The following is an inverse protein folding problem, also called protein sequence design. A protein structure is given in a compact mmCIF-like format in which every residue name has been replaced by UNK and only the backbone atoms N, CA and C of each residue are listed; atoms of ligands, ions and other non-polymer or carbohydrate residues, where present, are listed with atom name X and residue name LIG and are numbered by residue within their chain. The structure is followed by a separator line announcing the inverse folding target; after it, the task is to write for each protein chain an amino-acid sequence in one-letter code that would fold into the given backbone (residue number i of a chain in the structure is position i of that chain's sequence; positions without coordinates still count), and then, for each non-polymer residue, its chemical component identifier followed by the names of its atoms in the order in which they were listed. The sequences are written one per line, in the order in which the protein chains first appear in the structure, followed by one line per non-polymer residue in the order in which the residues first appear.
data_IF_824218780319
#
_entry.id   IF_824218780319
#
_cell.length_a   1.000
_cell.length_b   1.000
_cell.length_c   1.000
_cell.angle_alpha   90.00
_cell.angle_beta   90.00
_cell.angle_gamma   90.00
#
_symmetry.space_group_name_H-M   'P 1'
#
loop_
_entity.id
_entity.type
_entity.pdbx_description
1 polymer ?
#
# COMPACT_ATOMS: atom_id res chain seq x y z
N UNK A 1 24.78 -43.65 -43.61
CA UNK A 1 24.15 -43.80 -42.57
C UNK A 1 24.77 -42.47 -42.26
N UNK A 2 23.64 -41.57 -42.17
CA UNK A 2 23.66 -39.58 -42.36
C UNK A 2 22.83 -39.60 -40.89
N UNK A 3 23.72 -39.01 -39.72
CA UNK A 3 23.30 -39.00 -38.89
C UNK A 3 22.64 -37.19 -38.58
N UNK A 4 20.93 -36.92 -38.56
CA UNK A 4 20.61 -35.91 -38.03
C UNK A 4 20.57 -35.43 -36.81
N UNK A 5 21.11 -34.10 -36.95
CA UNK A 5 21.08 -33.58 -35.33
C UNK A 5 20.13 -32.62 -35.33
N UNK A 6 19.47 -32.60 -34.30
CA UNK A 6 18.17 -31.94 -34.17
C UNK A 6 18.53 -31.05 -33.13
N UNK A 7 18.51 -29.72 -33.44
CA UNK A 7 18.99 -28.76 -32.50
C UNK A 7 17.71 -28.34 -32.18
N UNK A 8 17.34 -28.40 -31.02
CA UNK A 8 15.81 -27.93 -30.30
C UNK A 8 16.49 -26.89 -29.47
N UNK A 9 15.72 -25.68 -30.45
CA UNK A 9 15.88 -24.34 -30.03
C UNK A 9 14.70 -24.17 -28.91
N UNK A 10 15.55 -23.79 -26.89
CA UNK A 10 14.43 -23.37 -26.21
C UNK A 10 13.72 -21.77 -26.32
N UNK A 11 13.00 -21.72 -27.27
CA UNK A 11 12.24 -20.18 -26.86
C UNK A 11 12.06 -19.98 -25.43
N UNK A 12 13.19 -19.00 -25.03
CA UNK A 12 12.63 -18.57 -23.36
C UNK A 12 11.63 -17.85 -23.69
N UNK A 13 10.66 -17.64 -23.96
CA UNK A 13 9.58 -16.59 -23.87
C UNK A 13 9.65 -16.07 -22.40
N UNK A 14 10.57 -14.60 -22.45
CA UNK A 14 10.05 -13.54 -21.69
C UNK A 14 9.18 -12.83 -21.31
N UNK A 15 8.63 -13.81 -20.09
CA UNK A 15 7.34 -12.98 -19.94
C UNK A 15 7.65 -11.62 -19.22
N UNK A 16 7.70 -10.72 -20.08
CA UNK A 16 7.47 -9.07 -19.52
C UNK A 16 6.60 -8.63 -19.15
N UNK A 17 6.68 -7.46 -18.14
CA UNK A 17 5.95 -7.49 -17.12
C UNK A 17 4.49 -6.91 -17.53
N UNK A 18 3.17 -7.33 -17.56
CA UNK A 18 2.29 -6.99 -17.89
C UNK A 18 2.05 -4.75 -17.70
N UNK A 19 2.29 -4.62 -19.00
CA UNK A 19 2.05 -3.04 -19.11
C UNK A 19 0.92 -2.74 -18.34
N UNK A 20 0.67 -1.86 -17.81
CA UNK A 20 -0.15 -1.27 -17.17
C UNK A 20 -1.32 -0.79 -18.03
N UNK A 21 -2.30 -1.09 -17.63
CA UNK A 21 -3.94 -0.78 -19.27
C UNK A 21 -3.38 0.46 -19.51
N UNK A 22 -3.66 0.86 -20.76
CA UNK A 22 -3.63 2.11 -21.60
C UNK A 22 -4.79 3.45 -20.87
N UNK A 23 -5.80 2.95 -19.85
CA UNK A 23 -6.74 3.88 -18.89
C UNK A 23 -5.65 5.06 -17.68
N UNK A 24 -4.44 4.60 -17.40
CA UNK A 24 -3.75 5.80 -16.34
C UNK A 24 -3.68 6.77 -16.41
N UNK A 25 -3.61 8.08 -15.72
CA UNK A 25 -3.69 9.20 -15.91
C UNK A 25 -2.42 10.24 -15.24
N UNK A 26 -1.75 10.84 -15.70
CA UNK A 26 -0.96 11.55 -14.67
C UNK A 26 -1.33 12.56 -13.96
N UNK A 27 -1.40 13.52 -12.98
CA UNK A 27 -1.51 14.61 -12.50
C UNK A 27 -0.47 15.82 -13.09
N UNK A 28 -1.13 16.46 -14.06
CA UNK A 28 0.06 17.72 -14.58
C UNK A 28 -0.28 18.91 -13.65
N UNK A 29 1.35 19.56 -13.46
CA UNK A 29 1.19 20.92 -12.80
C UNK A 29 2.09 21.97 -13.67
N UNK A 30 1.54 22.46 -14.63
CA UNK A 30 2.22 23.83 -15.45
C UNK A 30 2.63 24.84 -14.38
N UNK A 31 2.75 24.83 -13.16
CA UNK A 31 3.67 25.77 -12.25
C UNK A 31 4.78 24.96 -12.01
N UNK A 32 4.70 23.71 -12.03
CA UNK A 32 6.23 23.34 -11.74
C UNK A 32 7.54 23.64 -12.87
N UNK A 33 8.58 23.51 -11.98
CA UNK A 33 9.83 23.85 -13.01
C UNK A 33 10.13 23.04 -14.36
N UNK A 34 10.69 23.51 -15.36
CA UNK A 34 11.15 23.07 -16.24
C UNK A 34 12.49 22.14 -16.39
N UNK A 35 12.48 21.22 -16.11
CA UNK A 35 13.86 21.32 -15.75
C UNK A 35 15.03 20.12 -16.93
N UNK A 36 16.10 20.78 -17.37
CA UNK A 36 16.77 19.29 -17.87
C UNK A 36 17.53 18.91 -16.65
N UNK A 37 17.37 17.30 -16.69
CA UNK A 37 18.29 16.53 -15.57
C UNK A 37 19.30 15.66 -16.73
N UNK A 38 20.55 15.74 -16.61
CA UNK A 38 21.97 15.30 -17.08
C UNK A 38 22.26 14.11 -17.09
N UNK A 39 22.99 13.56 -17.09
CA UNK A 39 23.80 12.40 -16.95
C UNK A 39 23.74 11.52 -15.80
N UNK A 40 22.47 11.49 -15.38
CA UNK A 40 21.71 10.70 -13.92
C UNK A 40 21.65 9.27 -14.56
N UNK A 41 22.00 8.26 -13.50
CA UNK A 41 21.42 6.78 -13.61
C UNK A 41 19.74 6.67 -13.35
N UNK A 42 19.07 6.56 -14.77
CA UNK A 42 17.84 6.19 -14.65
C UNK A 42 16.92 4.66 -14.41
N UNK A 43 16.34 4.75 -12.86
CA UNK A 43 15.96 2.74 -12.77
C UNK A 43 14.76 2.61 -14.25
N UNK A 44 14.95 2.20 -14.63
CA UNK A 44 14.19 1.34 -15.65
C UNK A 44 13.15 0.03 -15.28
N UNK A 45 12.83 -0.29 -13.76
CA UNK A 45 12.23 -1.52 -13.35
C UNK A 45 12.88 -2.56 -13.20
N UNK A 46 14.20 -3.25 -13.89
CA UNK A 46 14.98 -3.89 -13.97
C UNK A 46 16.92 -3.70 -13.42
N UNK A 47 17.16 -2.06 -13.93
CA UNK A 47 18.29 -2.05 -13.84
C UNK A 47 18.66 -0.36 -14.04
N UNK A 48 19.68 0.35 -14.01
CA UNK A 48 19.52 1.84 -14.06
C UNK A 48 20.64 1.82 -15.79
N UNK A 49 19.83 2.74 -16.44
CA UNK A 49 20.67 3.55 -17.77
C UNK A 49 20.58 4.69 -17.68
N UNK A 50 21.83 5.33 -17.65
CA UNK A 50 22.40 6.65 -17.95
C UNK A 50 22.16 7.26 -19.20
N UNK A 51 21.19 8.49 -19.14
CA UNK A 51 20.35 9.11 -20.35
C UNK A 51 20.10 10.45 -19.42
N UNK A 52 19.92 11.31 -20.30
CA UNK A 52 19.19 12.69 -19.66
C UNK A 52 17.53 12.63 -19.49
N UNK A 53 17.00 13.45 -19.20
CA UNK A 53 15.72 13.10 -18.99
C UNK A 53 15.08 14.69 -18.82
N UNK A 54 13.75 15.36 -19.20
CA UNK A 54 13.47 16.48 -19.40
C UNK A 54 12.10 16.52 -18.19
N UNK A 55 11.75 17.69 -17.58
CA UNK A 55 10.78 17.46 -16.80
C UNK A 55 9.70 18.65 -17.42
N UNK A 56 8.66 18.61 -17.72
CA UNK A 56 7.44 19.91 -17.99
C UNK A 56 6.09 19.36 -17.96
N UNK A 57 5.10 20.56 -17.58
CA UNK A 57 4.29 20.12 -17.34
C UNK A 57 3.91 19.07 -15.65
N UNK A 58 5.10 19.17 -15.05
CA UNK A 58 4.86 18.41 -13.97
C UNK A 58 5.03 16.30 -14.42
N UNK A 59 5.61 16.27 -15.57
CA UNK A 59 6.08 15.03 -16.08
C UNK A 59 7.30 14.72 -17.14
N UNK A 60 7.52 13.29 -16.64
CA UNK A 60 8.73 12.88 -17.05
C UNK A 60 8.73 13.05 -18.87
N UNK A 61 9.71 13.64 -19.67
CA UNK A 61 10.10 13.64 -20.90
C UNK A 61 11.43 12.76 -21.46
N UNK A 62 11.39 12.00 -22.43
CA UNK A 62 12.16 11.19 -22.87
C UNK A 62 13.32 11.99 -23.96
N UNK A 63 12.62 13.01 -24.35
CA UNK A 63 12.75 13.79 -25.53
C UNK A 63 13.01 15.45 -24.83
N UNK A 64 14.10 15.93 -25.24
CA UNK A 64 13.74 17.88 -25.60
C UNK A 64 12.49 18.31 -25.47
N UNK A 65 12.15 19.04 -24.56
CA UNK A 65 11.40 20.32 -24.36
C UNK A 65 11.47 20.95 -25.37
N UNK A 66 10.64 21.30 -25.94
CA UNK A 66 10.09 22.33 -26.84
C UNK A 66 10.15 24.46 -26.45
N UNK A 67 9.51 24.10 -24.67
CA UNK A 67 9.84 25.18 -24.03
C UNK A 67 10.72 25.60 -23.28
N UNK A 68 11.15 26.57 -23.32
CA UNK A 68 12.17 27.64 -22.62
C UNK A 68 12.33 26.46 -20.94
N UNK A 69 13.64 25.94 -20.86
CA UNK A 69 14.08 25.34 -19.30
C UNK A 69 14.22 26.30 -18.10
N UNK A 70 14.05 26.12 -17.72
CA UNK A 70 14.11 27.43 -16.33
C UNK A 70 15.82 26.53 -15.25
N UNK A 71 15.66 25.06 -15.50
CA UNK A 71 16.97 25.12 -14.60
C UNK A 71 17.08 23.67 -15.39
N UNK A 72 18.77 23.27 -15.36
CA UNK A 72 19.72 22.28 -15.43
C UNK A 72 19.83 21.58 -14.18
N UNK A 73 20.27 20.58 -13.92
CA UNK A 73 20.60 19.99 -12.79
C UNK A 73 21.65 18.76 -13.43
N UNK A 74 22.60 18.50 -13.21
CA UNK A 74 23.62 17.38 -13.71
C UNK A 74 23.33 16.33 -12.62
N UNK A 75 23.15 15.58 -12.77
CA UNK A 75 23.11 13.98 -11.86
C UNK A 75 24.20 12.92 -12.25
N UNK A 76 25.18 13.71 -12.47
CA UNK A 76 26.64 12.97 -12.71
C UNK A 76 26.94 12.11 -11.24
N UNK A 77 27.05 10.49 -11.45
CA UNK A 77 27.14 9.60 -10.33
C UNK A 77 25.72 9.25 -9.38
N UNK A 78 24.36 10.01 -10.04
CA UNK A 78 23.72 9.86 -9.17
C UNK A 78 22.46 8.38 -9.39
N UNK A 79 21.85 7.89 -8.94
CA UNK A 79 20.64 6.73 -9.08
C UNK A 79 19.70 7.34 -8.52
N UNK A 80 18.57 7.28 -9.82
CA UNK A 80 17.13 8.11 -9.93
C UNK A 80 16.44 6.49 -9.74
N UNK A 81 15.26 7.02 -8.91
CA UNK A 81 14.30 5.56 -8.58
C UNK A 81 12.93 6.44 -8.60
N UNK A 82 11.86 5.81 -8.18
CA UNK A 82 10.75 6.38 -7.90
C UNK A 82 10.51 6.56 -6.84
N UNK A 83 9.82 7.28 -5.77
CA UNK A 83 9.41 7.45 -4.71
C UNK A 83 8.60 6.14 -3.97
N UNK A 84 9.46 6.45 -2.57
CA UNK A 84 8.92 4.79 -1.60
C UNK A 84 7.34 5.30 -1.31
N UNK A 85 6.22 4.30 -0.99
CA UNK A 85 5.24 4.49 -0.81
C UNK A 85 4.44 3.69 0.43
N UNK A 86 3.97 4.03 1.07
CA UNK A 86 3.05 3.79 2.47
C UNK A 86 1.91 2.98 2.12
N UNK A 87 1.58 1.78 1.78
CA UNK A 87 0.35 0.94 1.60
C UNK A 87 -0.46 0.41 2.99
N UNK A 88 0.01 1.00 3.94
CA UNK A 88 -1.03 0.74 5.28
C UNK A 88 -0.67 1.77 6.21
N UNK A 89 -0.94 2.55 6.44
CA UNK A 89 -1.08 3.30 7.88
C UNK A 89 -1.91 4.57 8.34
N UNK A 90 -1.93 4.93 9.16
CA UNK A 90 -2.91 5.38 10.01
C UNK A 90 -2.47 7.24 11.00
N UNK A 91 -1.84 7.87 10.53
CA UNK A 91 -0.50 8.36 11.09
C UNK A 91 -1.35 10.22 10.94
N UNK A 92 -1.84 9.95 9.76
CA UNK A 92 -2.33 11.16 8.87
C UNK A 92 -3.41 11.58 9.31
N UNK A 93 -4.25 10.98 10.25
CA UNK A 93 -6.35 10.97 10.30
C UNK A 93 -6.37 12.03 11.35
N UNK A 94 -5.45 12.70 12.10
CA UNK A 94 -5.56 14.16 12.74
C UNK A 94 -4.93 15.26 12.49
N UNK A 95 -5.22 16.85 13.48
CA UNK A 95 -4.10 17.84 13.04
C UNK A 95 -3.15 17.56 13.98
N UNK A 96 -2.80 16.35 14.99
CA UNK A 96 -1.97 16.38 16.09
C UNK A 96 -0.55 16.20 15.16
N UNK A 97 0.07 17.07 15.22
CA UNK A 97 1.59 16.97 15.17
C UNK A 97 1.54 16.38 13.46
N UNK A 98 0.26 16.55 12.74
CA UNK A 98 0.35 16.70 11.27
C UNK A 98 1.50 16.83 10.47
N UNK A 99 1.76 18.56 10.48
CA UNK A 99 3.23 18.83 9.63
C UNK A 99 4.17 17.95 10.22
N UNK A 100 5.11 17.64 11.34
CA UNK A 100 5.55 16.79 11.11
C UNK A 100 5.85 15.42 10.99
N UNK A 101 4.72 15.03 10.71
CA UNK A 101 4.69 13.87 10.06
C UNK A 101 4.82 13.40 8.68
N UNK A 102 4.13 14.81 8.06
CA UNK A 102 3.90 14.94 6.37
C UNK A 102 5.62 14.90 6.18
N UNK A 103 6.72 16.00 7.04
CA UNK A 103 8.12 16.22 6.82
C UNK A 103 8.50 14.58 7.03
N UNK A 104 8.18 14.37 8.48
CA UNK A 104 8.82 12.73 8.33
C UNK A 104 8.92 12.04 7.15
N UNK A 105 7.69 11.82 6.38
CA UNK A 105 7.15 10.90 5.45
C UNK A 105 8.07 11.25 4.12
N UNK A 106 8.01 12.67 3.87
CA UNK A 106 8.84 13.38 3.05
C UNK A 106 10.29 12.92 3.01
N UNK A 107 10.61 13.47 3.73
CA UNK A 107 12.15 13.39 4.23
C UNK A 107 13.37 11.64 4.15
N UNK A 108 12.00 10.80 3.96
CA UNK A 108 11.98 9.55 4.35
C UNK A 108 11.77 9.13 2.65
N UNK A 109 11.57 9.98 1.60
CA UNK A 109 11.56 9.67 0.12
C UNK A 109 9.56 9.17 0.07
N UNK A 110 8.64 9.02 1.20
CA UNK A 110 7.74 8.41 0.64
C UNK A 110 6.64 9.56 0.60
N UNK A 111 5.90 9.48 -1.10
CA UNK A 111 5.48 10.27 -1.15
C UNK A 111 3.61 9.99 -1.51
N UNK A 112 3.48 8.94 -1.41
CA UNK A 112 2.08 7.96 -1.76
C UNK A 112 2.11 7.26 -0.13
N UNK A 113 0.62 7.60 0.35
CA UNK A 113 0.23 7.00 1.56
C UNK A 113 -1.33 6.73 1.15
N UNK A 114 -1.72 5.25 2.10
CA UNK A 114 -2.74 4.61 2.28
C UNK A 114 -3.16 4.90 3.52
N UNK A 115 -4.00 5.29 4.12
CA UNK A 115 -5.20 5.59 5.57
C UNK A 115 -6.33 4.26 5.46
N UNK A 116 -6.16 3.29 5.80
CA UNK A 116 -7.09 2.24 6.12
C UNK A 116 -8.61 2.42 6.65
N UNK A 117 -8.08 3.13 7.84
CA UNK A 117 -9.14 3.60 8.07
C UNK A 117 -9.53 5.19 8.62
N UNK A 118 -9.78 5.69 8.57
CA UNK A 118 -10.40 7.35 8.85
C UNK A 118 -11.59 7.38 9.60
N UNK A 119 -11.53 9.03 10.76
CA UNK A 119 -13.29 9.52 10.30
C UNK A 119 -13.26 10.28 9.71
N UNK A 120 -14.01 10.52 8.42
CA UNK A 120 -14.32 11.87 7.73
C UNK A 120 -14.35 13.12 7.86
N UNK A 121 -15.15 13.32 9.06
CA UNK A 121 -15.51 14.58 10.09
C UNK A 121 -13.70 15.09 10.56
N UNK A 122 -12.61 14.06 10.83
CA UNK A 122 -11.47 14.29 11.58
C UNK A 122 -10.62 15.15 10.40
N UNK A 123 -10.70 14.10 9.09
CA UNK A 123 -9.61 14.23 8.12
C UNK A 123 -10.08 15.05 6.96
N UNK A 124 -10.97 15.93 7.16
CA UNK A 124 -12.29 16.52 5.81
C UNK A 124 -11.20 18.08 6.45
N UNK A 125 -11.49 18.60 7.06
CA UNK A 125 -10.10 19.55 7.48
C UNK A 125 -9.08 19.64 7.19
N UNK A 126 -8.50 18.78 6.78
CA UNK A 126 -7.07 18.41 6.65
C UNK A 126 -6.90 18.23 5.30
N UNK A 127 -7.92 18.32 4.64
CA UNK A 127 -7.43 17.58 3.20
C UNK A 127 -6.75 18.78 2.07
N UNK A 128 -7.03 19.76 2.51
CA UNK A 128 -5.86 21.04 2.16
C UNK A 128 -4.40 20.48 2.27
N UNK A 129 -3.69 20.24 3.45
CA UNK A 129 -2.51 19.27 3.40
C UNK A 129 -1.82 18.43 2.34
N UNK A 130 -3.15 17.21 2.11
CA UNK A 130 -2.88 16.50 0.77
C UNK A 130 -2.89 16.49 -0.55
N UNK A 131 -2.58 15.59 -1.69
CA UNK A 131 -2.96 15.62 -2.93
C UNK A 131 -2.08 16.92 -4.02
N UNK A 132 -0.90 17.40 -3.21
CA UNK A 132 -0.55 18.96 -3.72
C UNK A 132 0.93 18.19 -4.05
N UNK A 133 1.42 19.04 -4.95
CA UNK A 133 2.99 19.28 -5.72
C UNK A 133 3.92 18.83 -4.43
N UNK A 134 3.71 19.85 -3.46
CA UNK A 134 4.73 19.93 -2.01
C UNK A 134 4.26 19.06 -1.17
N UNK A 135 3.19 18.12 -0.95
CA UNK A 135 2.83 17.47 0.21
C UNK A 135 2.49 15.91 0.04
N UNK A 136 2.18 15.12 1.04
CA UNK A 136 1.68 13.84 0.39
C UNK A 136 0.59 13.80 -0.22
N UNK A 137 0.83 13.07 -1.51
CA UNK A 137 -0.89 12.26 -1.61
C UNK A 137 -1.46 11.17 -0.72
N UNK A 138 -2.40 10.97 -0.52
CA UNK A 138 -3.14 10.08 0.46
C UNK A 138 -4.50 9.45 -0.15
N UNK A 139 -4.64 8.45 -0.17
CA UNK A 139 -5.84 7.44 0.10
C UNK A 139 -6.73 7.25 0.89
N UNK A 140 -7.59 7.57 0.72
CA UNK A 140 -8.70 7.13 1.76
C UNK A 140 -9.44 6.27 1.82
N UNK A 141 -9.74 5.34 2.76
CA UNK A 141 -11.20 4.05 3.10
C UNK A 141 -12.39 5.08 3.85
N UNK A 142 -11.75 5.76 4.99
CA UNK A 142 -13.05 6.27 5.49
C UNK A 142 -13.16 5.18 6.94
N UNK A 143 -14.51 5.20 6.80
CA UNK A 143 -15.21 4.00 7.74
C UNK A 143 -15.11 2.78 7.23
N UNK A 144 -14.63 1.71 7.74
CA UNK A 144 -14.32 0.60 7.43
C UNK A 144 -15.90 -0.39 8.04
N UNK A 145 -16.33 -1.52 7.21
CA UNK A 145 -17.20 -2.48 7.10
C UNK A 145 -16.95 -3.46 8.15
N UNK A 146 -17.81 -3.43 8.78
CA UNK A 146 -17.36 -4.62 10.53
C UNK A 146 -18.39 -5.48 10.44
N UNK A 147 -18.60 -6.50 11.56
CA UNK A 147 -19.91 -7.01 12.07
C UNK A 147 -20.12 -6.21 13.63
N UNK A 148 -21.31 -6.10 14.38
CA UNK A 148 -22.17 -5.90 15.18
C UNK A 148 -20.71 -6.27 16.82
N UNK A 149 -20.24 -5.43 17.62
CA UNK A 149 -18.67 -5.76 18.15
C UNK A 149 -17.32 -6.15 17.88
N UNK A 150 -17.55 -5.95 16.37
CA UNK A 150 -16.13 -6.48 15.53
C UNK A 150 -14.87 -5.16 15.72
N UNK A 151 -13.77 -5.67 15.29
CA UNK A 151 -12.61 -4.72 14.91
C UNK A 151 -13.28 -3.83 14.23
N UNK A 152 -12.82 -2.27 14.30
CA UNK A 152 -12.04 -1.72 15.09
C UNK A 152 -12.86 -1.11 16.05
N UNK A 153 -14.57 -1.77 16.61
CA UNK A 153 -15.44 -0.91 17.57
C UNK A 153 -14.26 -0.81 18.57
N UNK A 154 -13.86 -1.82 19.51
CA UNK A 154 -13.01 -1.56 20.35
C UNK A 154 -11.90 -0.95 20.54
N UNK A 155 -11.10 -0.47 19.53
CA UNK A 155 -10.57 0.58 19.52
C UNK A 155 -10.78 1.84 19.48
N UNK A 156 -12.16 2.10 18.47
CA UNK A 156 -12.63 3.22 18.72
C UNK A 156 -13.32 3.69 20.25
N UNK A 157 -13.98 2.59 20.89
CA UNK A 157 -14.19 2.96 22.19
C UNK A 157 -12.97 3.52 23.23
N UNK A 158 -11.87 2.88 23.21
CA UNK A 158 -10.89 3.16 24.10
C UNK A 158 -10.16 4.55 23.29
N UNK A 159 -10.26 5.32 22.26
CA UNK A 159 -10.18 6.19 21.50
C UNK A 159 -11.39 7.52 22.35
N UNK A 160 -12.06 7.01 22.63
CA UNK A 160 -13.55 7.74 23.20
C UNK A 160 -12.92 7.74 24.18
N UNK A 161 -12.55 6.93 25.06
CA UNK A 161 -12.35 6.89 26.68
C UNK A 161 -10.85 8.03 26.99
N UNK A 162 -10.26 8.04 25.73
CA UNK A 162 -8.68 8.96 26.23
C UNK A 162 -9.45 10.13 25.36
N UNK A 163 -10.16 10.78 25.69
CA UNK A 163 -10.73 11.88 24.80
C UNK A 163 -10.50 12.48 23.45
N UNK A 164 -10.07 10.94 22.61
CA UNK A 164 -9.18 11.61 21.06
C UNK A 164 -10.19 12.53 20.15
N UNK A 165 -11.60 12.04 20.52
CA UNK A 165 -12.97 12.20 19.84
C UNK A 165 -13.50 13.63 20.45
N UNK A 166 -12.89 14.43 21.44
CA UNK A 166 -13.20 15.08 22.16
C UNK A 166 -14.12 16.48 21.49
N UNK A 167 -15.06 17.31 21.52
CA UNK A 167 -15.62 17.72 20.45
C UNK A 167 -16.33 17.22 18.98
N UNK A 168 -16.12 16.07 18.73
CA UNK A 168 -16.40 15.36 18.21
C UNK A 168 -18.10 14.11 18.25
N UNK A 169 -17.42 13.60 19.03
CA UNK A 169 -18.40 12.51 19.58
C UNK A 169 -18.30 12.28 20.66
N UNK A 170 -19.35 12.06 21.86
CA UNK A 170 -19.26 11.52 23.06
C UNK A 170 -19.87 10.34 23.02
N UNK A 171 -20.09 9.69 22.17
CA UNK A 171 -20.60 8.14 22.61
C UNK A 171 -20.72 7.29 21.73
N UNK A 172 -19.69 5.88 21.79
CA UNK A 172 -19.75 4.97 21.03
C UNK A 172 -21.28 4.79 19.68
N UNK A 173 -21.74 5.12 20.19
CA UNK A 173 -22.91 4.67 18.82
C UNK A 173 -23.14 6.21 18.32
N UNK A 174 -22.45 7.28 18.62
CA UNK A 174 -22.34 8.55 17.91
C UNK A 174 -21.10 8.27 16.76
N UNK A 175 -20.27 7.45 16.49
CA UNK A 175 -18.98 6.94 16.14
C UNK A 175 -19.36 6.08 14.73
N UNK A 176 -20.53 5.36 15.05
CA UNK A 176 -21.32 4.34 14.30
C UNK A 176 -21.25 5.42 13.16
N UNK A 177 -21.56 4.67 11.95
CA UNK A 177 -21.58 5.19 10.53
C UNK A 177 -20.76 6.39 10.67
N UNK A 178 -19.59 6.92 11.23
CA UNK A 178 -18.77 7.78 10.95
C UNK A 178 -17.14 7.34 10.94
N UNK A 179 -16.80 6.21 11.64
CA UNK A 179 -15.99 5.24 12.16
C UNK A 179 -15.07 4.24 11.71
N UNK A 180 -16.93 3.60 11.36
CA UNK A 180 -17.25 2.11 11.05
C UNK A 180 -18.77 2.30 10.87
N UNK A 181 -18.90 1.30 10.03
CA UNK A 181 -19.97 0.62 9.64
C UNK A 181 -20.32 -0.72 10.21
N UNK A 182 -21.32 -0.94 10.51
CA UNK A 182 -21.93 -2.58 11.11
C UNK A 182 -23.08 -2.53 9.76
N UNK A 183 -22.16 -4.34 9.20
CA UNK A 183 -23.31 -4.69 8.76
C UNK A 183 -22.72 -6.76 8.85
N UNK A 184 -24.14 -6.83 9.25
CA UNK A 184 -24.13 -8.55 9.95
C UNK A 184 -24.99 -9.09 8.88
N UNK A 185 -25.10 -9.01 7.94
CA UNK A 185 -25.90 -9.42 6.99
C UNK A 185 -26.32 -8.44 5.45
N UNK A 186 -26.30 -9.24 4.71
CA UNK A 186 -26.54 -8.76 2.98
C UNK A 186 -27.89 -7.27 3.11
N UNK A 187 -28.71 -7.28 4.14
CA UNK A 187 -30.11 -6.55 3.80
C UNK A 187 -29.23 -5.07 5.07
N UNK A 188 -28.26 -5.24 5.74
CA UNK A 188 -27.85 -4.60 6.45
C UNK A 188 -26.89 -3.76 5.30
N UNK A 189 -25.94 -4.03 4.70
CA UNK A 189 -25.21 -3.64 3.37
C UNK A 189 -25.90 -3.11 2.04
N UNK A 190 -27.00 -3.49 1.87
CA UNK A 190 -28.21 -2.77 1.20
C UNK A 190 -28.67 -1.59 1.92
N UNK A 191 -29.05 -1.28 2.76
CA UNK A 191 -29.45 -0.16 3.37
C UNK A 191 -28.23 1.06 3.96
N UNK A 192 -26.76 0.40 3.95
CA UNK A 192 -26.05 1.53 4.39
C UNK A 192 -25.29 1.62 3.27
N UNK A 193 -25.25 0.90 2.05
CA UNK A 193 -24.42 1.24 1.09
C UNK A 193 -24.13 2.49 0.26
N UNK A 194 -25.03 3.12 0.05
CA UNK A 194 -25.41 4.73 -0.07
C UNK A 194 -24.58 5.28 0.97
N UNK A 195 -24.81 5.41 1.88
CA UNK A 195 -24.08 6.35 3.22
C UNK A 195 -22.86 6.13 2.80
N UNK A 196 -22.78 4.74 2.56
CA UNK A 196 -20.91 4.37 2.82
C UNK A 196 -20.48 5.01 1.08
N UNK A 197 -20.99 5.21 0.19
CA UNK A 197 -20.86 5.81 -1.16
C UNK A 197 -20.50 7.62 -1.00
N UNK A 198 -21.61 8.04 0.12
CA UNK A 198 -21.79 9.29 0.34
C UNK A 198 -20.28 9.88 1.13
N UNK A 199 -19.55 9.05 1.74
CA UNK A 199 -18.29 9.75 2.04
C UNK A 199 -17.02 9.56 1.01
N UNK A 200 -17.41 9.11 -0.18
CA UNK A 200 -16.48 9.22 -1.29
C UNK A 200 -15.51 8.49 -0.64
N UNK A 201 -15.39 7.08 -0.58
CA UNK A 201 -13.79 6.63 -0.25
C UNK A 201 -13.47 6.34 -1.59
N UNK A 202 -11.47 6.19 -1.50
CA UNK A 202 -11.32 6.02 -2.63
C UNK A 202 -11.50 4.26 -2.63
N UNK A 203 -11.73 3.44 -1.62
CA UNK A 203 -11.74 2.29 -1.48
C UNK A 203 -12.18 1.61 -0.75
N UNK A 204 -12.95 0.45 -0.54
CA UNK A 204 -13.39 -0.06 0.79
C UNK A 204 -12.53 -0.51 1.43
N UNK A 205 -12.94 -0.62 2.46
CA UNK A 205 -12.30 -1.47 3.49
C UNK A 205 -13.20 -2.43 4.89
N UNK A 206 -12.60 -3.80 4.96
CA UNK A 206 -13.39 -5.06 5.33
C UNK A 206 -12.64 -5.20 6.19
N UNK A 207 -12.97 -5.61 7.43
CA UNK A 207 -12.96 -6.02 8.68
C UNK A 207 -13.19 -7.60 8.65
N UNK A 208 -12.12 -8.66 8.80
CA UNK A 208 -12.37 -10.36 8.76
C UNK A 208 -11.41 -10.56 10.00
N UNK A 209 -11.86 -11.32 10.76
CA UNK A 209 -11.58 -11.59 12.03
C UNK A 209 -12.09 -12.57 12.36
N UNK A 210 -10.77 -14.16 12.59
CA UNK A 210 -11.49 -15.26 13.20
C UNK A 210 -12.68 -15.79 12.27
N UNK A 211 -12.79 -15.81 11.04
CA UNK A 211 -13.92 -15.95 10.06
C UNK A 211 -14.19 -17.49 10.50
N UNK A 212 -13.02 -18.48 10.47
CA UNK A 212 -13.33 -19.97 11.01
C UNK A 212 -14.17 -20.35 11.98
N UNK A 213 -14.26 -18.93 13.08
CA UNK A 213 -15.11 -18.91 14.44
C UNK A 213 -16.37 -18.48 14.53
N UNK A 214 -16.55 -18.08 13.17
CA UNK A 214 -17.64 -16.75 12.71
C UNK A 214 -19.15 -17.01 13.66
N UNK A 215 -19.14 -17.92 13.65
CA UNK A 215 -20.66 -18.60 13.91
C UNK A 215 -20.45 -19.03 16.00
N UNK A 216 -19.17 -19.11 16.56
CA UNK A 216 -19.16 -19.29 17.71
C UNK A 216 -19.01 -17.39 18.53
N UNK A 217 -18.36 -16.63 17.63
CA UNK A 217 -18.00 -15.18 17.76
C UNK A 217 -19.07 -14.57 17.85
N UNK A 218 -19.96 -14.21 16.37
CA UNK A 218 -20.71 -13.31 16.31
C UNK A 218 -21.59 -13.13 17.72
N UNK A 219 -22.65 -13.82 18.68
CA UNK A 219 -23.25 -13.27 19.69
C UNK A 219 -22.31 -13.25 20.91
N UNK A 220 -21.19 -13.67 21.41
CA UNK A 220 -20.54 -13.60 21.91
C UNK A 220 -19.89 -12.48 22.65
N UNK A 221 -20.14 -11.62 23.41
CA UNK A 221 -19.43 -10.44 24.28
C UNK A 221 -17.94 -10.60 24.74
N UNK A 222 -17.91 -11.48 25.41
CA UNK A 222 -16.26 -11.80 24.86
C UNK A 222 -15.33 -12.24 24.05
N UNK A 223 -15.91 -11.85 22.74
CA UNK A 223 -15.02 -11.66 21.44
C UNK A 223 -14.99 -10.25 21.12
N UNK A 224 -15.56 -8.89 21.96
CA UNK A 224 -15.94 -7.72 21.53
C UNK A 224 -14.53 -7.31 20.99
N UNK A 225 -14.39 -6.94 19.61
CA UNK A 225 -13.16 -6.04 19.33
C UNK A 225 -12.36 -7.00 18.44
N UNK A 226 -12.40 -8.58 18.82
CA UNK A 226 -12.09 -9.68 18.41
C UNK A 226 -12.58 -10.60 17.18
N UNK A 227 -13.73 -10.05 16.29
CA UNK A 227 -14.31 -10.78 15.34
C UNK A 227 -14.47 -9.98 14.57
N UNK A 228 -14.73 -10.26 13.21
CA UNK A 228 -15.37 -9.33 12.06
C UNK A 228 -16.80 -9.58 11.01
N UNK A 229 -16.51 -9.44 9.93
CA UNK A 229 -17.59 -9.68 9.32
C UNK A 229 -17.92 -11.77 8.89
N UNK A 230 -19.42 -11.51 8.77
CA UNK A 230 -19.87 -12.98 8.12
C UNK A 230 -19.30 -12.85 6.81
N UNK A 231 -18.13 -14.22 6.93
CA UNK A 231 -17.83 -14.82 5.65
C UNK A 231 -18.92 -14.78 4.65
N UNK A 232 -20.18 -14.87 4.59
CA UNK A 232 -20.98 -15.11 3.87
C UNK A 232 -21.68 -13.78 3.09
N UNK A 233 -21.12 -12.45 3.80
CA UNK A 233 -21.84 -11.51 2.87
C UNK A 233 -20.34 -10.67 2.56
N UNK A 234 -19.14 -11.18 2.32
CA UNK A 234 -18.12 -10.38 1.83
C UNK A 234 -17.95 -10.65 0.37
N UNK A 235 -18.78 -11.54 -0.41
CA UNK A 235 -18.74 -12.18 -1.53
C UNK A 235 -19.53 -10.53 -2.43
N UNK A 236 -20.32 -10.32 -1.76
CA UNK A 236 -21.62 -9.44 -1.64
C UNK A 236 -20.90 -7.98 -1.61
N UNK A 237 -19.96 -7.98 -0.59
CA UNK A 237 -19.30 -6.76 -0.16
C UNK A 237 -18.56 -6.29 -1.66
N UNK A 238 -18.01 -7.88 -2.29
CA UNK A 238 -16.91 -6.65 -3.06
C UNK A 238 -17.62 -6.96 -4.40
N UNK A 239 -18.74 -7.24 -4.78
CA UNK A 239 -19.25 -7.30 -5.78
C UNK A 239 -20.06 -5.85 -6.00
N UNK A 240 -20.51 -5.38 -4.68
CA UNK A 240 -20.99 -4.14 -4.73
C UNK A 240 -20.15 -3.13 -4.59
N UNK A 241 -18.87 -2.92 -3.92
CA UNK A 241 -17.58 -2.30 -4.30
C UNK A 241 -17.38 -2.18 -5.89
N UNK A 242 -17.14 -2.98 -6.38
CA UNK A 242 -16.63 -3.40 -8.21
C UNK A 242 -17.68 -2.98 -9.09
N UNK A 243 -18.92 -3.26 -8.70
CA UNK A 243 -20.10 -2.16 -9.24
C UNK A 243 -19.94 -0.94 -9.07
N UNK A 244 -19.53 -0.07 -8.07
CA UNK A 244 -19.55 1.37 -7.62
C UNK A 244 -17.63 1.51 -8.06
N UNK A 245 -17.22 0.87 -9.24
CA UNK A 245 -15.56 1.31 -9.08
C UNK A 245 -14.99 1.53 -7.96
N UNK A 246 -15.08 1.16 -7.24
CA UNK A 246 -14.09 0.77 -6.04
C UNK A 246 -13.69 -0.34 -5.77
N UNK A 247 -12.05 -0.23 -5.11
CA UNK A 247 -11.29 -1.42 -4.91
C UNK A 247 -11.71 -1.85 -3.47
N UNK A 248 -11.64 -3.10 -3.18
CA UNK A 248 -11.80 -4.09 -1.82
C UNK A 248 -10.51 -4.37 -1.17
N UNK A 249 -10.02 -3.25 0.08
CA UNK A 249 -8.91 -4.09 0.91
C UNK A 249 -9.43 -4.72 2.62
N UNK A 250 -9.11 -5.92 2.63
CA UNK A 250 -9.31 -6.62 3.39
C UNK A 250 -8.76 -6.79 4.60
N UNK A 251 -8.79 -6.40 5.67
CA UNK A 251 -8.07 -6.96 7.06
C UNK A 251 -8.24 -8.20 7.27
N UNK A 252 -7.27 -9.27 6.99
CA UNK A 252 -7.19 -10.32 8.12
C UNK A 252 -6.39 -10.59 9.09
N UNK A 253 -6.45 -11.36 9.79
CA UNK A 253 -5.87 -11.59 11.47
C UNK A 253 -5.61 -13.11 10.87
N UNK A 254 -6.14 -14.46 10.36
CA UNK A 254 -6.02 -16.00 10.41
C UNK A 254 -5.64 -16.19 9.01
N UNK A 255 -5.39 -17.69 8.72
CA UNK A 255 -4.84 -17.73 7.52
C UNK A 255 -6.04 -18.26 6.84
N UNK A 256 -7.24 -18.43 7.71
CA UNK A 256 -8.80 -18.81 7.08
C UNK A 256 -9.05 -17.49 6.50
N UNK A 257 -8.88 -16.02 7.32
CA UNK A 257 -9.39 -14.85 6.42
C UNK A 257 -8.80 -14.72 5.48
N UNK A 258 -7.92 -15.16 5.12
CA UNK A 258 -7.13 -14.82 4.04
C UNK A 258 -7.87 -15.50 3.10
N UNK A 259 -7.95 -16.69 3.38
CA UNK A 259 -8.77 -17.72 2.21
C UNK A 259 -10.09 -16.92 1.91
N UNK A 260 -10.81 -16.60 3.14
CA UNK A 260 -12.12 -15.78 2.70
C UNK A 260 -12.24 -15.09 1.91
N UNK A 261 -11.46 -14.23 2.03
CA UNK A 261 -10.74 -12.56 1.15
C UNK A 261 -10.16 -13.20 -0.09
N UNK A 262 -9.26 -13.60 -0.34
CA UNK A 262 -9.55 -14.40 -1.71
C UNK A 262 -9.86 -15.04 -2.37
N UNK A 263 -10.65 -15.62 -2.09
CA UNK A 263 -12.06 -16.79 -2.66
C UNK A 263 -13.02 -15.62 -2.71
N UNK A 264 -13.31 -14.76 -2.07
CA UNK A 264 -14.50 -13.08 -2.58
C UNK A 264 -14.00 -12.61 -3.61
N UNK A 265 -12.28 -12.69 -3.62
CA UNK A 265 -11.92 -11.58 -4.80
C UNK A 265 -12.00 -9.96 -4.79
N UNK A 266 -11.35 -9.98 -3.25
CA UNK A 266 -11.21 -8.73 -3.07
C UNK A 266 -9.66 -8.18 -3.62
N UNK A 267 -9.34 -6.72 -3.68
CA UNK A 267 -8.17 -6.37 -4.25
C UNK A 267 -6.64 -6.41 -4.07
N UNK A 268 -7.36 -6.35 -2.62
CA UNK A 268 -5.99 -6.51 -1.79
C UNK A 268 -6.07 -7.10 -0.63
N UNK A 269 -5.24 -8.04 0.10
CA UNK A 269 -4.83 -8.18 1.38
C UNK A 269 -3.99 -7.02 2.59
N UNK A 270 -4.84 -6.38 3.56
CA UNK A 270 -3.98 -4.92 3.93
C UNK A 270 -2.73 -5.69 4.90
N UNK A 271 -2.92 -7.05 5.62
CA UNK A 271 -1.56 -7.65 6.46
C UNK A 271 -1.56 -8.40 6.09
N UNK A 272 -0.35 -9.07 6.20
CA UNK A 272 0.33 -10.84 6.59
C UNK A 272 -0.49 -11.31 7.45
N UNK A 273 -1.35 -12.53 7.03
CA UNK A 273 -2.36 -13.07 8.55
C UNK A 273 -0.89 -13.36 9.18
N UNK A 274 -1.11 -13.33 10.65
CA UNK A 274 -0.37 -12.94 12.15
C UNK A 274 0.35 -14.28 12.25
N UNK A 275 -0.70 -15.28 12.54
CA UNK A 275 -0.90 -16.55 12.26
C UNK A 275 -1.78 -17.42 13.33
N UNK A 276 -2.70 -18.14 12.49
CA UNK A 276 -3.52 -19.30 13.30
C UNK A 276 -2.85 -20.04 13.67
N UNK A 277 -2.49 -20.13 14.65
CA UNK A 277 -1.88 -21.50 15.65
C UNK A 277 -0.87 -22.22 14.73
N UNK A 278 0.15 -21.48 14.16
CA UNK A 278 1.10 -21.74 13.60
C UNK A 278 0.86 -22.52 12.35
N UNK A 279 -0.24 -21.84 11.52
CA UNK A 279 -0.17 -22.54 10.57
C UNK A 279 -0.02 -21.57 8.77
N UNK A 280 0.97 -22.02 8.69
CA UNK A 280 1.41 -21.30 7.22
C UNK A 280 -0.55 -20.95 6.18
N UNK A 281 0.08 -20.04 5.79
CA UNK A 281 -0.84 -19.81 3.95
C UNK A 281 -0.89 -20.91 3.28
N UNK A 282 -2.21 -21.34 2.86
CA UNK A 282 -2.29 -23.06 1.90
C UNK A 282 -1.40 -22.79 0.39
N UNK A 283 -0.98 -23.29 0.34
CA UNK A 283 -0.41 -23.19 -1.54
C UNK A 283 -1.29 -22.67 -2.45
N UNK A 284 -2.41 -23.57 -2.67
CA UNK A 284 -3.61 -23.07 -3.70
C UNK A 284 -4.51 -21.57 -3.10
N UNK A 285 -4.24 -21.42 -1.87
CA UNK A 285 -4.84 -19.57 -1.74
C UNK A 285 -3.62 -18.90 -2.13
N UNK A 286 -2.37 -19.38 -2.36
CA UNK A 286 -1.25 -18.51 -2.88
C UNK A 286 -1.49 -18.36 -4.73
N UNK A 287 -1.98 -19.16 -4.54
CA UNK A 287 -2.09 -19.60 -5.87
C UNK A 287 -3.22 -18.65 -6.28
N UNK A 288 -4.04 -18.96 -6.06
CA UNK A 288 -5.34 -17.95 -5.95
C UNK A 288 -5.28 -16.37 -6.24
N UNK A 289 -4.73 -16.25 -5.14
CA UNK A 289 -4.35 -14.50 -4.67
C UNK A 289 -3.69 -14.32 -6.11
N UNK A 290 -2.46 -14.93 -6.57
CA UNK A 290 -1.86 -14.56 -7.52
C UNK A 290 -2.31 -14.44 -8.83
N UNK A 291 -3.59 -15.59 -9.05
CA UNK A 291 -4.72 -15.99 -10.17
C UNK A 291 -5.91 -14.86 -10.47
N UNK A 292 -5.93 -14.12 -9.03
CA UNK A 292 -7.02 -12.84 -8.92
C UNK A 292 -6.21 -11.78 -9.16
N UNK A 293 -4.86 -11.48 -9.43
CA UNK A 293 -4.01 -10.59 -9.02
C UNK A 293 -4.13 -9.54 -7.70
N UNK A 294 -4.32 -10.34 -6.88
CA UNK A 294 -4.73 -9.93 -5.67
C UNK A 294 -2.95 -9.41 -5.17
N UNK A 295 -2.97 -8.11 -4.04
CA UNK A 295 -1.80 -7.37 -3.41
C UNK A 295 -2.06 -7.78 -2.50
N UNK A 296 -0.74 -8.11 -1.61
CA UNK A 296 -0.60 -8.56 -0.15
C UNK A 296 0.41 -7.31 0.36
N UNK A 297 -0.03 -6.28 1.61
CA UNK A 297 0.44 -5.27 2.21
C UNK A 297 1.01 -6.19 3.18
N UNK A 298 2.40 -5.97 3.76
CA UNK A 298 3.16 -6.85 4.67
C UNK A 298 2.76 -6.54 6.26
N UNK A 299 3.28 -5.29 6.31
CA UNK A 299 2.80 -4.85 7.30
C UNK A 299 3.59 -5.54 8.70
N UNK A 300 4.73 -6.71 8.47
CA UNK A 300 5.39 -7.29 9.02
C UNK A 300 6.16 -7.01 10.22
N UNK A 301 6.38 -5.39 10.40
CA UNK A 301 7.13 -5.06 12.00
C UNK A 301 6.44 -4.74 12.05
N UNK A 302 5.15 -5.12 12.47
CA UNK A 302 3.90 -4.92 13.72
C UNK A 302 4.70 -6.41 14.92
N UNK A 303 5.17 -7.32 14.42
CA UNK A 303 6.01 -8.32 15.09
C UNK A 303 6.85 -8.16 16.16
N UNK A 304 7.29 -6.95 15.48
CA UNK A 304 8.75 -6.28 16.99
C UNK A 304 7.98 -5.62 18.43
N UNK A 305 6.45 -5.66 18.29
CA UNK A 305 6.01 -5.26 19.63
C UNK A 305 6.13 -6.60 20.49
N UNK A 306 6.27 -7.53 20.02
CA UNK A 306 6.06 -8.86 20.72
C UNK A 306 7.30 -9.87 20.71
N UNK A 307 8.37 -8.27 20.50
CA UNK A 307 9.87 -9.02 20.82
C UNK A 307 10.64 -9.73 22.32
N UNK A 308 9.82 -9.54 23.05
CA UNK A 308 9.85 -10.03 24.57
C UNK A 308 8.93 -11.34 24.18
N UNK A 309 8.09 -11.18 23.95
CA UNK A 309 7.31 -12.72 24.13
C UNK A 309 7.59 -13.33 23.31
N UNK A 310 7.53 -15.10 24.35
CA UNK A 310 8.52 -16.48 24.18
C UNK A 310 7.43 -17.30 22.63
N UNK A 311 6.85 -16.99 22.21
CA UNK A 311 6.39 -16.77 20.63
C UNK A 311 7.02 -16.31 19.82
N UNK A 312 7.48 -15.32 19.94
CA UNK A 312 8.52 -14.14 18.70
C UNK A 312 9.04 -15.42 17.82
N UNK A 313 10.21 -16.02 18.43
CA UNK A 313 10.86 -16.76 17.03
C UNK A 313 10.23 -17.21 16.02
N UNK A 314 8.61 -17.86 16.53
CA UNK A 314 8.11 -18.72 16.03
C UNK A 314 7.28 -17.87 14.87
N UNK A 315 6.74 -16.81 15.72
CA UNK A 315 6.52 -15.88 14.54
C UNK A 315 7.19 -15.38 13.46
N UNK A 316 8.43 -14.83 13.77
CA UNK A 316 8.97 -14.66 12.49
C UNK A 316 9.00 -15.98 11.78
N UNK A 317 9.64 -16.40 12.15
CA UNK A 317 9.40 -18.39 11.19
C UNK A 317 8.31 -17.96 10.55
N UNK A 318 6.93 -17.91 10.98
CA UNK A 318 6.15 -18.04 10.26
C UNK A 318 5.68 -16.96 9.27
N UNK A 319 5.98 -15.59 9.85
CA UNK A 319 5.90 -14.77 8.81
C UNK A 319 7.03 -15.19 7.62
N UNK A 320 8.37 -15.27 7.47
CA UNK A 320 9.13 -15.74 6.58
C UNK A 320 8.44 -16.79 5.75
N UNK A 321 8.01 -18.11 6.28
CA UNK A 321 7.57 -19.27 5.70
C UNK A 321 6.04 -18.51 4.43
N UNK A 322 6.10 -17.37 4.79
CA UNK A 322 4.32 -17.20 3.96
C UNK A 322 5.30 -15.89 3.32
N UNK A 323 5.76 -15.18 3.71
CA UNK A 323 6.56 -14.59 2.19
C UNK A 323 7.33 -15.01 1.42
N UNK A 324 7.91 -15.85 1.76
CA UNK A 324 8.27 -17.21 0.97
C UNK A 324 7.72 -17.46 -0.22
N UNK A 325 6.46 -18.22 0.36
CA UNK A 325 5.57 -19.05 -0.36
C UNK A 325 4.60 -18.07 -1.52
N UNK A 326 4.32 -16.83 -0.93
CA UNK A 326 3.93 -16.09 -1.51
C UNK A 326 4.64 -15.55 -2.75
N UNK A 327 6.01 -15.06 -2.79
CA UNK A 327 6.92 -14.87 -3.53
C UNK A 327 6.98 -15.74 -5.00
N UNK A 328 7.29 -17.10 -4.13
CA UNK A 328 7.49 -18.18 -4.90
C UNK A 328 6.37 -18.51 -5.80
N UNK A 329 5.11 -17.98 -5.51
CA UNK A 329 3.89 -17.52 -6.72
C UNK A 329 3.56 -16.99 -7.14
N UNK A 330 4.63 -15.78 -7.01
CA UNK A 330 4.56 -14.61 -7.57
C UNK A 330 3.69 -13.28 -7.20
N UNK A 331 2.88 -14.00 -6.42
CA UNK A 331 2.14 -12.75 -5.70
C UNK A 331 2.23 -11.41 -5.35
N UNK A 332 1.78 -10.30 -5.76
CA UNK A 332 2.21 -9.04 -5.67
C UNK A 332 2.32 -9.04 -4.42
N UNK A 333 3.51 -8.30 -3.48
CA UNK A 333 3.63 -7.44 -2.51
C UNK A 333 4.13 -6.21 -2.56
N UNK A 334 3.44 -5.10 -1.42
CA UNK A 334 3.57 -3.99 -1.08
C UNK A 334 4.15 -4.05 0.33
N UNK A 335 4.51 -2.87 0.48
CA UNK A 335 5.27 -2.44 1.64
C UNK A 335 4.19 -1.27 2.70
N UNK A 336 3.74 -1.65 3.66
CA UNK A 336 2.95 -0.83 4.54
C UNK A 336 3.56 -1.43 5.71
N UNK A 337 3.23 -0.05 6.99
CA UNK A 337 3.53 -0.46 7.87
C UNK A 337 3.11 -0.79 9.33
N UNK A 338 1.70 0.00 8.72
CA UNK A 338 0.59 -0.48 10.47
C UNK A 338 1.25 0.23 11.40
N UNK A 339 2.22 1.16 11.56
CA UNK A 339 2.58 1.20 13.13
C UNK A 339 2.76 3.14 13.20
N UNK A 340 1.81 2.63 14.51
CA UNK A 340 1.68 4.13 15.05
C UNK A 340 3.07 5.13 15.41
N UNK A 341 3.08 6.54 14.84
CA UNK A 341 4.00 7.47 14.91
C UNK A 341 5.02 7.30 13.73
N UNK A 342 5.71 6.16 13.14
CA UNK A 342 6.12 5.65 12.49
C UNK A 342 5.75 5.55 10.61
N UNK A 343 6.38 5.17 9.82
CA UNK A 343 6.12 5.06 8.27
C UNK A 343 7.21 3.82 7.94
N UNK A 344 7.20 3.92 6.69
CA UNK A 344 7.55 2.45 5.99
C UNK A 344 8.82 1.92 6.23
N UNK A 345 9.69 2.87 6.55
CA UNK A 345 10.77 2.69 6.64
C UNK A 345 11.56 1.58 7.41
N UNK A 346 10.94 1.08 8.89
CA UNK A 346 10.76 0.24 9.57
C UNK A 346 10.49 -0.97 8.98
N UNK A 347 9.03 -0.82 8.20
CA UNK A 347 8.52 -2.16 7.92
C UNK A 347 9.95 -2.71 6.53
N UNK A 348 10.12 -1.48 5.47
CA UNK A 348 11.24 -2.09 4.84
C UNK A 348 12.59 -2.95 5.41
N UNK A 349 12.84 -2.25 6.25
CA UNK A 349 14.31 -2.71 7.05
C UNK A 349 13.88 -4.33 7.69
N UNK A 350 12.69 -4.11 8.52
CA UNK A 350 12.14 -5.70 8.97
C UNK A 350 12.79 -6.67 7.94
N UNK A 351 11.78 -6.46 6.69
CA UNK A 351 11.88 -7.27 5.34
C UNK A 351 13.07 -7.40 4.60
N UNK A 352 13.82 -6.42 4.70
CA UNK A 352 15.30 -6.46 4.39
C UNK A 352 15.80 -7.50 5.30
N UNK A 353 15.85 -7.54 6.40
CA UNK A 353 16.55 -8.54 7.47
C UNK A 353 16.36 -9.96 7.47
N UNK A 354 14.84 -10.01 6.99
CA UNK A 354 14.63 -11.64 6.92
C UNK A 354 15.19 -12.17 5.77
N UNK A 355 16.21 -11.57 5.00
CA UNK A 355 16.86 -12.36 3.70
C UNK A 355 15.65 -13.37 2.71
N UNK A 356 14.51 -12.91 2.56
CA UNK A 356 13.60 -13.31 1.71
C UNK A 356 13.74 -12.61 0.07
N UNK A 357 13.98 -11.61 0.37
CA UNK A 357 13.81 -10.92 -1.02
C UNK A 357 15.41 -10.22 -1.43
N UNK A 358 15.20 -10.35 -2.76
CA UNK A 358 16.96 -9.13 -3.26
C UNK A 358 16.43 -7.90 -3.28
N UNK A 359 17.48 -7.51 -3.81
CA UNK A 359 17.42 -5.64 -3.58
C UNK A 359 16.41 -4.92 -4.42
N UNK A 360 16.42 -5.90 -5.97
CA UNK A 360 15.66 -5.86 -6.83
C UNK A 360 13.56 -5.96 -6.52
N UNK A 361 13.83 -6.70 -5.81
CA UNK A 361 12.36 -7.19 -5.40
C UNK A 361 12.17 -6.22 -4.07
N UNK A 362 12.80 -6.08 -3.42
CA UNK A 362 12.53 -4.43 -2.38
C UNK A 362 12.67 -3.73 -2.64
N UNK A 363 13.12 -2.90 -3.49
CA UNK A 363 13.17 -1.70 -4.22
C UNK A 363 11.53 -1.82 -4.64
N UNK A 364 11.30 -2.35 -5.66
CA UNK A 364 9.60 -2.47 -6.93
C UNK A 364 8.52 -2.91 -5.74
N UNK A 365 9.08 -3.89 -4.65
CA UNK A 365 7.69 -3.57 -3.54
C UNK A 365 7.48 -2.44 -2.65
N UNK A 366 8.61 -1.11 -2.55
CA UNK A 366 8.15 0.00 -1.95
C UNK A 366 8.04 0.93 -3.02
N UNK A 367 8.65 1.01 -4.02
CA UNK A 367 8.26 2.04 -5.17
C UNK A 367 6.76 1.59 -6.03
N UNK A 368 7.07 0.41 -6.65
CA UNK A 368 6.42 0.39 -7.86
C UNK A 368 5.01 -0.48 -7.17
N UNK A 369 4.79 -1.53 -6.65
CA UNK A 369 3.84 -2.03 -6.08
C UNK A 369 3.17 -1.46 -5.20
N UNK A 370 3.54 -0.62 -4.25
CA UNK A 370 3.23 -0.06 -3.32
C UNK A 370 2.37 1.25 -3.82
N UNK A 371 3.02 2.23 -4.53
CA UNK A 371 2.01 3.18 -5.09
C UNK A 371 0.85 2.54 -6.02
N UNK A 372 1.32 1.62 -6.97
CA UNK A 372 0.13 0.67 -7.59
C UNK A 372 -0.98 0.46 -6.85
N UNK A 373 -1.02 -0.14 -5.58
CA UNK A 373 -2.69 -0.65 -5.15
C UNK A 373 -2.87 0.52 -4.37
N UNK A 374 -2.38 1.86 -3.65
CA UNK A 374 -2.74 3.22 -3.60
C UNK A 374 -3.37 3.89 -4.60
N UNK A 375 -2.71 3.68 -5.98
CA UNK A 375 -3.53 4.94 -6.86
C UNK A 375 -3.35 3.83 -8.17
N UNK A 376 -4.47 3.07 -8.21
CA UNK A 376 -4.03 1.86 -9.52
C UNK A 376 -4.61 2.40 -10.60
N UNK A 377 -5.17 3.72 -10.99
CA UNK A 377 -4.97 4.69 -12.04
C UNK A 377 -4.27 5.55 -12.21
N UNK A 378 -3.03 6.21 -12.00
CA UNK A 378 -2.18 7.04 -11.58
C UNK A 378 -1.07 6.29 -12.40
N UNK A 379 -0.32 7.62 -13.45
CA UNK A 379 0.63 7.29 -14.10
C UNK A 379 2.14 7.75 -12.94
N UNK A 380 2.24 7.13 -12.08
CA UNK A 380 3.02 6.89 -10.73
C UNK A 380 3.57 5.50 -10.68
N UNK A 381 5.19 5.23 -9.86
CA UNK A 381 5.88 4.14 -9.43
C UNK A 381 6.43 3.97 -10.21
N UNK A 382 6.76 4.15 -11.95
CA UNK A 382 7.49 4.09 -12.86
C UNK A 382 8.07 5.21 -13.29
N UNK A 383 9.44 5.24 -13.67
CA UNK A 383 10.03 6.25 -14.78
C UNK A 383 10.27 5.82 -16.06
N UNK A 384 8.57 6.32 -16.57
CA UNK A 384 8.40 6.34 -17.95
C UNK A 384 7.96 7.48 -18.35
N UNK A 385 8.22 7.68 -19.86
CA UNK A 385 7.70 9.05 -20.79
C UNK A 385 6.03 9.02 -20.35
N UNK A 386 5.90 10.56 -19.79
CA UNK A 386 4.43 10.87 -19.99
C UNK A 386 3.83 10.06 -18.31
N UNK A 387 5.31 9.75 -17.57
CA UNK A 387 4.66 9.71 -16.01
C UNK A 387 4.47 11.00 -15.16
N UNK A 388 4.39 10.56 -13.85
CA UNK A 388 4.48 11.92 -13.60
C UNK A 388 5.88 12.31 -12.62
N UNK A 389 6.66 13.01 -12.57
CA UNK A 389 8.04 13.59 -12.67
C UNK A 389 8.03 13.80 -11.26
N UNK A 390 7.54 12.25 -10.49
CA UNK A 390 8.09 12.15 -8.96
C UNK A 390 8.89 11.41 -9.22
N UNK A 391 10.22 11.38 -8.08
CA UNK A 391 11.65 10.77 -8.25
C UNK A 391 12.48 11.26 -7.14
N UNK A 392 13.16 10.04 -6.82
CA UNK A 392 14.32 10.44 -5.62
C UNK A 392 15.71 9.99 -6.62
N UNK A 393 16.40 11.16 -5.66
CA UNK A 393 17.93 11.38 -6.53
C UNK A 393 18.84 10.48 -4.97
N UNK A 394 19.56 9.47 -5.43
CA UNK A 394 20.15 8.96 -4.58
C UNK A 394 21.88 8.71 -5.13
N UNK A 395 22.53 8.68 -3.42
CA UNK A 395 24.30 8.91 -3.88
C UNK A 395 24.61 7.58 -4.26
N UNK A 396 23.95 6.68 -3.48
CA UNK A 396 24.33 5.02 -3.82
C UNK A 396 23.34 4.24 -4.92
N UNK A 397 23.95 3.28 -5.44
CA UNK A 397 23.14 2.37 -6.21
C UNK A 397 22.54 1.31 -5.09
N UNK A 398 21.26 1.11 -5.05
CA UNK A 398 20.15 0.29 -4.62
C UNK A 398 20.16 -0.94 -4.65
N UNK A 399 20.72 -1.46 -5.85
CA UNK A 399 20.73 -2.85 -6.21
C UNK A 399 22.25 -3.46 -5.31
N UNK A 400 23.31 -2.27 -5.56
CA UNK A 400 24.45 -3.19 -4.54
C UNK A 400 24.21 -3.10 -3.31
N UNK A 401 23.93 -2.27 -2.59
CA UNK A 401 23.06 -1.90 -1.54
C UNK A 401 22.28 -1.06 -0.81
N UNK A 402 20.83 -2.37 -0.19
CA UNK A 402 19.66 -1.38 -0.13
C UNK A 402 19.13 -1.25 1.20
N UNK A 403 20.43 -1.71 2.10
CA UNK A 403 19.97 -1.73 3.50
C UNK A 403 19.77 -0.11 4.07
N UNK A 404 19.92 0.94 3.72
CA UNK A 404 19.82 1.87 3.90
C UNK A 404 19.83 3.17 3.34
N UNK A 405 19.10 2.38 2.61
CA UNK A 405 18.45 3.64 0.99
C UNK A 405 18.19 4.61 1.15
N UNK A 406 16.95 4.68 2.20
CA UNK A 406 16.72 5.80 3.37
C UNK A 406 17.70 7.05 3.00
N UNK A 407 19.11 6.80 3.90
CA UNK A 407 19.67 7.55 4.08
C UNK A 407 20.70 8.09 2.99
N UNK A 408 20.79 7.58 1.75
CA UNK A 408 21.30 8.07 0.60
C UNK A 408 20.59 8.92 -0.02
N UNK A 409 18.93 9.33 0.06
CA UNK A 409 18.33 10.16 -0.74
C UNK A 409 19.01 11.71 -0.53
N UNK A 410 19.11 12.58 -1.69
CA UNK A 410 20.07 13.55 -2.06
C UNK A 410 19.06 14.79 -1.87
N UNK A 411 17.90 14.58 -2.86
CA UNK A 411 16.86 15.21 -2.85
C UNK A 411 15.58 14.24 -3.38
N UNK A 412 14.30 14.87 -3.35
CA UNK A 412 13.18 14.27 -4.01
C UNK A 412 12.60 15.33 -5.18
N UNK A 413 11.68 15.37 -6.20
CA UNK A 413 11.16 16.16 -6.95
C UNK A 413 9.59 15.41 -7.01
N UNK A 414 8.69 15.99 -6.56
CA UNK A 414 7.13 15.71 -7.08
C UNK A 414 6.62 16.96 -8.06
N UNK A 415 6.08 15.78 -9.17
CA UNK A 415 5.48 16.50 -10.34
C UNK A 415 6.25 18.02 -10.66
N UNK A 416 7.67 17.21 -10.47
CA UNK A 416 8.09 18.52 -11.05
C UNK A 416 8.38 20.09 -10.02
N UNK A 417 8.17 19.58 -8.99
CA UNK A 417 8.21 20.33 -7.80
C UNK A 417 9.63 19.98 -7.14
N UNK A 418 10.72 20.52 -6.88
CA UNK A 418 12.07 20.18 -5.55
C UNK A 418 11.34 20.01 -4.27
N UNK A 419 11.58 18.94 -3.96
CA UNK A 419 11.40 18.56 -2.10
C UNK A 419 12.69 19.15 -1.48
N UNK A 420 12.73 19.89 -0.54
CA UNK A 420 14.31 19.82 0.38
C UNK A 420 13.80 19.10 1.81
#
# INVERSE_FOLDING_TARGET
MKSFVFIFTVLILSCAPDLPKDNLKARKNPDGLKMKLTNGNWFNGENFTKRDVWVDDGLLRFSPSTKPIDTVIDLTGKYIIPPFAEAHNHNLESAYKLQDRIDSYLNNGVFYVKLLSSIKKRIDPLMHHYNKPHGLDVSLAHAPLTANGGHPIALRKRYLHYGYFKGLFNTIGAIESHGFFIINNCDDLDNQWERVLSFSPDFIKIMLLYSEEYEIRKNDTAYFGHKGLDPKVVPKIVKRAHQSGLRVSAHVETTHDFHVAVKAGVDEIAHLPEIDNGKPIAEEHAILAKKKDIVVTTTVSLVTKKEKEPAYSELVKNIRSNLILLKQKGVKLAIGSDMYNDNSVGEFQLLHNLNVFTNLELLKMWTENSAMTIFPNRKIGFLREGYEASFLVLNKNPLEDISCIHETIETGVKQGVLLQ
#
